data_IF_731784892894
#
_entry.id   IF_731784892894
#
_cell.length_a   1.000
_cell.length_b   1.000
_cell.length_c   1.000
_cell.angle_alpha   90.00
_cell.angle_beta   90.00
_cell.angle_gamma   90.00
#
_symmetry.space_group_name_H-M   'P 1'
#
loop_
_entity.id
_entity.type
_entity.pdbx_description
1 polymer ?
#
# COMPACT_ATOMS: atom_id res chain seq x y z
N UNK A 1 -59.08 -0.08 40.66
CA UNK A 1 -59.69 -0.77 40.31
C UNK A 1 -58.35 -2.04 39.70
N UNK A 2 -58.02 -2.59 40.23
CA UNK A 2 -57.15 -4.05 39.92
C UNK A 2 -57.80 -4.87 38.99
N UNK A 3 -57.48 -5.70 38.10
CA UNK A 3 -56.69 -6.99 38.04
C UNK A 3 -56.39 -7.71 36.51
N UNK A 4 -55.57 -8.58 36.90
CA UNK A 4 -54.34 -8.74 36.12
C UNK A 4 -54.33 -9.55 34.86
N UNK A 5 -53.48 -9.64 33.91
CA UNK A 5 -53.46 -11.14 32.63
C UNK A 5 -52.12 -11.71 33.64
N UNK A 6 -52.90 -13.14 34.53
CA UNK A 6 -52.48 -13.94 34.50
C UNK A 6 -52.73 -14.65 33.18
N UNK A 7 -51.84 -15.37 32.45
CA UNK A 7 -51.73 -16.83 32.01
C UNK A 7 -50.20 -17.07 31.23
N UNK A 8 -49.48 -17.61 32.05
CA UNK A 8 -48.51 -18.82 32.82
C UNK A 8 -48.56 -19.35 31.41
N UNK A 9 -47.15 -20.13 30.60
CA UNK A 9 -46.88 -21.17 30.33
C UNK A 9 -47.36 -21.88 29.50
N UNK A 10 -46.65 -22.93 28.02
CA UNK A 10 -45.35 -23.55 28.79
C UNK A 10 -45.26 -23.60 26.98
N UNK A 11 -43.72 -24.00 26.91
CA UNK A 11 -43.70 -24.29 25.55
C UNK A 11 -42.38 -24.01 25.14
N UNK A 12 -40.98 -24.30 25.93
CA UNK A 12 -40.12 -25.15 26.27
C UNK A 12 -39.84 -25.13 24.61
N UNK A 13 -38.89 -24.44 24.24
CA UNK A 13 -38.13 -24.70 22.54
C UNK A 13 -36.91 -25.25 23.92
N UNK A 14 -36.13 -26.69 23.23
CA UNK A 14 -34.94 -27.23 24.15
C UNK A 14 -34.05 -27.50 22.76
N UNK A 15 -33.05 -26.20 23.14
CA UNK A 15 -32.18 -25.88 22.20
C UNK A 15 -31.01 -26.82 22.95
N UNK A 16 -31.19 -28.31 23.11
CA UNK A 16 -30.03 -29.24 23.27
C UNK A 16 -29.33 -29.41 21.63
N UNK A 17 -27.97 -28.80 21.48
CA UNK A 17 -27.06 -29.56 21.10
C UNK A 17 -25.84 -29.03 20.34
N UNK A 18 -24.94 -28.76 20.65
CA UNK A 18 -23.86 -28.85 19.84
C UNK A 18 -23.34 -28.43 18.36
N UNK A 19 -23.02 -27.46 18.31
CA UNK A 19 -21.75 -27.02 17.66
C UNK A 19 -21.08 -26.51 18.53
N UNK A 20 -20.20 -27.34 19.31
CA UNK A 20 -18.70 -26.71 19.27
C UNK A 20 -18.21 -26.25 17.66
N UNK A 21 -18.15 -25.05 17.69
CA UNK A 21 -17.22 -24.77 16.15
C UNK A 21 -16.34 -24.57 17.01
N UNK A 22 -15.22 -25.58 16.22
CA UNK A 22 -13.58 -25.14 16.74
C UNK A 22 -13.41 -24.02 16.31
N UNK A 23 -12.69 -23.25 17.91
CA UNK A 23 -11.61 -22.54 17.68
C UNK A 23 -10.26 -22.68 16.92
N UNK A 24 -10.59 -22.21 15.65
CA UNK A 24 -9.06 -22.93 14.81
C UNK A 24 -8.44 -21.40 15.13
N UNK A 25 -7.31 -22.27 15.41
CA UNK A 25 -6.02 -21.71 15.81
C UNK A 25 -5.66 -20.90 13.78
N UNK A 26 -6.40 -20.94 13.20
CA UNK A 26 -6.29 -20.38 11.63
C UNK A 26 -6.02 -19.39 11.03
N UNK A 27 -6.69 -18.45 11.86
CA UNK A 27 -6.36 -16.83 11.94
C UNK A 27 -5.11 -16.22 13.33
N UNK A 28 -3.84 -16.92 11.89
CA UNK A 28 -3.21 -15.89 12.14
C UNK A 28 -3.24 -14.83 11.19
N UNK A 29 -4.02 -13.35 11.89
CA UNK A 29 -2.96 -12.15 11.62
C UNK A 29 -2.02 -12.51 11.26
N UNK A 30 -1.28 -12.56 9.72
CA UNK A 30 -0.09 -12.43 9.11
C UNK A 30 0.03 -10.91 10.19
N UNK A 31 1.48 -11.07 10.54
CA UNK A 31 2.26 -10.04 11.26
C UNK A 31 2.73 -9.15 10.10
N UNK A 32 2.32 -7.71 10.18
CA UNK A 32 3.06 -7.34 9.03
C UNK A 32 4.06 -7.83 9.00
N UNK A 33 5.28 -8.49 8.30
CA UNK A 33 6.15 -8.95 7.90
C UNK A 33 7.24 -7.95 7.93
N UNK A 34 8.12 -7.21 8.53
CA UNK A 34 8.46 -6.18 8.46
C UNK A 34 9.87 -6.14 7.44
N UNK A 35 9.49 -6.40 5.92
CA UNK A 35 10.35 -6.69 4.71
C UNK A 35 9.17 -6.84 3.57
N UNK A 36 7.97 -6.56 3.53
CA UNK A 36 7.36 -7.11 2.17
C UNK A 36 7.87 -5.64 1.52
N UNK A 37 8.30 -4.53 1.80
CA UNK A 37 8.39 -3.10 1.29
C UNK A 37 9.94 -3.26 1.40
N UNK A 38 10.79 -3.79 1.71
CA UNK A 38 12.11 -4.34 1.44
C UNK A 38 12.66 -5.45 1.10
N UNK A 39 12.27 -6.50 1.05
CA UNK A 39 12.27 -7.89 1.02
C UNK A 39 12.24 -8.49 0.11
N UNK A 40 12.71 -7.78 -1.39
CA UNK A 40 12.43 -8.37 -2.80
C UNK A 40 13.76 -10.25 -2.46
N UNK A 41 13.51 -11.04 -2.91
CA UNK A 41 14.23 -11.86 -2.89
C UNK A 41 15.73 -11.51 -4.11
N UNK A 42 16.39 -10.68 -3.06
CA UNK A 42 17.63 -9.96 -4.00
C UNK A 42 18.86 -9.21 -3.40
N UNK A 43 19.36 -8.94 -3.61
CA UNK A 43 21.05 -8.81 -2.71
C UNK A 43 21.05 -8.18 -1.47
N UNK A 44 19.49 -7.70 -1.38
CA UNK A 44 19.08 -6.86 -0.42
C UNK A 44 19.09 -7.74 1.15
N UNK A 45 18.88 -9.35 0.57
CA UNK A 45 18.85 -10.37 1.68
C UNK A 45 20.11 -10.58 2.44
N UNK A 46 21.16 -9.67 1.78
CA UNK A 46 22.88 -9.96 2.42
C UNK A 46 22.98 -8.42 2.93
N UNK A 47 22.10 -7.54 3.67
CA UNK A 47 23.10 -6.41 4.18
C UNK A 47 23.05 -6.74 5.26
N UNK A 48 23.80 -5.70 6.38
CA UNK A 48 24.10 -6.09 7.61
C UNK A 48 22.99 -4.86 7.90
N UNK A 49 22.82 -5.17 9.61
CA UNK A 49 21.41 -4.15 10.02
C UNK A 49 21.91 -2.64 9.96
N UNK A 50 23.38 -2.37 10.41
CA UNK A 50 23.71 -0.68 10.06
C UNK A 50 23.18 -0.28 8.24
N UNK A 51 23.67 -1.37 7.50
CA UNK A 51 23.48 -0.74 6.03
C UNK A 51 21.70 -0.63 6.10
N UNK A 52 21.08 -1.97 6.43
CA UNK A 52 19.69 -1.50 6.41
C UNK A 52 19.12 -0.51 7.36
N UNK A 53 19.73 0.56 8.36
CA UNK A 53 19.52 1.60 9.32
C UNK A 53 20.13 2.80 8.45
N UNK A 54 20.78 2.42 7.81
CA UNK A 54 21.49 3.94 7.19
C UNK A 54 20.60 4.18 5.67
N UNK A 55 20.49 2.95 4.95
CA UNK A 55 18.90 3.09 4.07
C UNK A 55 17.83 3.45 4.37
N UNK A 56 17.48 2.97 5.56
CA UNK A 56 15.72 3.81 5.77
C UNK A 56 16.10 4.96 6.36
N UNK A 57 17.45 5.43 7.25
CA UNK A 57 17.15 7.16 7.51
C UNK A 57 16.68 7.63 6.24
N UNK A 58 17.82 7.52 5.00
CA UNK A 58 17.76 7.92 3.85
C UNK A 58 16.60 8.20 3.46
N UNK A 59 16.00 7.28 3.56
CA UNK A 59 14.88 6.76 2.66
C UNK A 59 13.95 7.86 3.76
N UNK A 60 13.85 7.51 5.08
CA UNK A 60 12.55 8.22 5.63
C UNK A 60 13.24 9.92 5.54
N UNK A 61 14.40 10.60 5.44
CA UNK A 61 14.80 12.05 4.81
C UNK A 61 14.18 12.34 3.51
N UNK A 62 14.52 11.39 2.76
CA UNK A 62 13.84 11.80 1.28
C UNK A 62 12.34 11.97 1.33
N UNK A 63 11.52 11.13 1.75
CA UNK A 63 10.67 10.70 1.49
C UNK A 63 9.66 12.31 2.65
N UNK A 64 10.35 12.32 3.70
CA UNK A 64 9.47 13.59 4.41
C UNK A 64 10.18 14.82 3.09
N UNK A 65 11.19 15.24 3.19
CA UNK A 65 11.44 16.45 2.05
C UNK A 65 10.90 16.90 0.68
N UNK A 66 10.38 15.46 0.16
CA UNK A 66 9.72 15.30 -1.30
C UNK A 66 8.20 15.44 -1.31
N UNK A 67 7.50 15.90 0.67
CA UNK A 67 6.18 15.58 0.85
C UNK A 67 5.26 16.75 0.26
N UNK A 68 6.21 17.90 -0.04
CA UNK A 68 5.01 18.99 -0.21
C UNK A 68 5.58 19.22 -2.09
N UNK A 69 6.32 18.17 -2.95
CA UNK A 69 6.03 18.02 -4.19
C UNK A 69 5.29 17.05 -4.52
N UNK A 70 5.22 16.11 -3.45
CA UNK A 70 4.21 15.29 -3.85
C UNK A 70 3.02 15.90 -3.74
N UNK A 71 2.61 17.02 -2.53
CA UNK A 71 1.33 17.61 -2.68
C UNK A 71 0.57 18.51 -3.66
N UNK A 72 2.02 19.22 -3.87
CA UNK A 72 2.24 20.30 -5.34
C UNK A 72 1.73 19.34 -6.41
N UNK A 73 2.24 18.08 -6.92
CA UNK A 73 1.94 17.37 -7.83
C UNK A 73 -0.03 16.80 -7.70
N UNK A 74 -0.29 16.52 -6.88
CA UNK A 74 -1.41 16.34 -6.43
C UNK A 74 -2.61 17.26 -6.46
N UNK A 75 -2.40 18.52 -6.10
CA UNK A 75 -2.83 19.68 -6.14
C UNK A 75 -3.07 20.11 -7.92
N UNK A 76 -1.48 20.37 -8.78
CA UNK A 76 -2.01 20.61 -9.96
C UNK A 76 -2.78 19.39 -10.54
N UNK A 77 -2.58 17.94 -10.60
CA UNK A 77 -3.65 17.27 -11.16
C UNK A 77 -5.12 17.23 -11.23
N UNK A 78 -5.73 17.76 -9.86
CA UNK A 78 -6.85 18.35 -9.55
C UNK A 78 -6.91 19.81 -10.44
N UNK A 79 -6.35 20.72 -10.90
CA UNK A 79 -6.51 21.51 -11.24
C UNK A 79 -6.65 21.54 -12.56
N UNK A 80 -5.57 20.58 -13.11
CA UNK A 80 -5.65 20.13 -14.68
C UNK A 80 -6.95 19.52 -14.93
N UNK A 81 -7.43 19.00 -13.91
CA UNK A 81 -8.65 17.79 -14.46
C UNK A 81 -9.96 18.63 -14.32
N UNK A 82 -9.97 19.65 -12.85
CA UNK A 82 -10.99 20.73 -13.15
C UNK A 82 -10.88 21.55 -14.34
N UNK A 83 -9.55 22.04 -14.90
CA UNK A 83 -9.92 22.78 -16.75
C UNK A 83 -10.32 21.97 -17.75
N UNK A 84 -9.99 20.78 -17.48
CA UNK A 84 -10.03 19.61 -18.55
C UNK A 84 -11.70 19.70 -19.27
N UNK A 85 -11.93 20.15 -20.35
CA UNK A 85 -13.14 20.11 -20.70
C UNK A 85 -13.83 19.35 -22.12
N UNK A 86 -12.37 18.43 -22.44
CA UNK A 86 -12.54 17.62 -23.65
C UNK A 86 -11.45 16.51 -23.50
N UNK A 87 -11.53 15.31 -24.10
CA UNK A 87 -10.87 13.88 -23.63
C UNK A 87 -9.63 14.13 -24.15
N UNK A 88 -9.58 15.06 -24.82
CA UNK A 88 -7.91 15.08 -25.28
C UNK A 88 -7.39 15.85 -23.99
N UNK A 89 -7.55 17.10 -23.63
CA UNK A 89 -7.16 18.03 -22.18
C UNK A 89 -7.20 16.79 -21.27
N UNK A 90 -8.18 16.19 -20.78
CA UNK A 90 -8.23 14.57 -19.60
C UNK A 90 -6.89 14.52 -20.19
N UNK A 91 -6.68 13.37 -21.41
CA UNK A 91 -5.28 12.83 -21.68
C UNK A 91 -4.21 13.50 -21.11
N UNK A 92 -4.26 14.94 -21.73
CA UNK A 92 -2.93 15.82 -21.00
C UNK A 92 -2.39 15.47 -19.76
N UNK A 93 -3.84 15.92 -19.29
CA UNK A 93 -3.68 15.89 -17.86
C UNK A 93 -3.19 15.09 -17.08
N UNK A 94 -3.38 13.50 -17.64
CA UNK A 94 -3.03 12.19 -17.23
C UNK A 94 -1.56 12.17 -17.84
N UNK A 95 -1.46 12.26 -18.67
CA UNK A 95 0.27 12.07 -18.89
C UNK A 95 1.42 13.25 -18.20
N UNK A 96 0.75 14.45 -18.32
CA UNK A 96 1.75 15.60 -17.04
C UNK A 96 2.04 14.62 -16.03
N UNK A 97 0.57 14.15 -15.35
CA UNK A 97 0.77 13.60 -14.05
C UNK A 97 1.90 12.52 -14.26
N UNK A 98 1.77 11.72 -15.11
CA UNK A 98 2.64 10.29 -14.98
C UNK A 98 4.46 10.59 -15.32
N UNK A 99 3.90 11.95 -15.90
CA UNK A 99 5.41 12.28 -16.19
C UNK A 99 6.01 13.39 -14.78
N UNK A 100 5.24 13.71 -14.16
CA UNK A 100 6.08 14.19 -12.93
C UNK A 100 5.72 13.04 -11.76
N UNK A 101 5.36 11.83 -12.21
CA UNK A 101 5.58 10.83 -10.97
C UNK A 101 6.54 10.24 -11.43
N UNK A 102 6.88 9.95 -12.54
CA UNK A 102 8.01 9.38 -13.17
C UNK A 102 9.23 9.93 -12.61
N UNK A 103 9.55 11.51 -12.81
CA UNK A 103 10.50 12.37 -12.32
C UNK A 103 11.20 12.36 -10.76
N UNK A 104 10.13 12.23 -10.24
CA UNK A 104 9.98 12.47 -8.78
C UNK A 104 10.17 11.04 -8.21
N UNK A 105 10.02 9.71 -8.76
CA UNK A 105 10.50 8.37 -9.00
C UNK A 105 11.89 8.16 -8.71
N UNK A 106 12.46 9.10 -9.87
CA UNK A 106 13.54 9.12 -10.32
C UNK A 106 14.48 9.81 -9.79
N UNK A 107 14.26 11.01 -8.95
CA UNK A 107 14.97 11.76 -8.28
C UNK A 107 15.22 10.96 -6.91
N UNK A 108 14.72 9.81 -6.57
CA UNK A 108 13.95 9.06 -5.11
C UNK A 108 15.35 8.08 -5.48
N UNK A 109 15.14 7.51 -6.70
CA UNK A 109 16.36 6.40 -7.32
C UNK A 109 17.57 7.28 -6.88
N UNK A 110 18.15 8.25 -7.31
CA UNK A 110 18.66 8.70 -7.51
C UNK A 110 19.83 9.22 -6.26
N UNK A 111 19.25 9.68 -4.78
CA UNK A 111 19.28 9.47 -3.68
C UNK A 111 19.31 8.51 -3.21
N UNK A 112 18.49 7.45 -3.52
CA UNK A 112 19.09 5.97 -2.50
C UNK A 112 20.28 5.23 -3.34
N UNK A 113 20.57 5.31 -4.96
CA UNK A 113 21.59 4.62 -5.10
C UNK A 113 22.65 5.71 -4.85
N UNK A 114 22.70 6.91 -4.64
CA UNK A 114 24.06 7.57 -3.83
C UNK A 114 24.46 6.99 -2.57
N UNK A 115 23.02 6.87 -1.58
CA UNK A 115 23.39 5.96 -0.22
C UNK A 115 24.26 4.57 -0.65
N UNK A 116 23.28 4.10 -1.45
CA UNK A 116 24.06 2.42 -1.79
C UNK A 116 25.34 2.29 -2.38
N UNK A 117 25.88 3.18 -3.09
CA UNK A 117 27.74 3.53 -3.47
C UNK A 117 28.84 3.61 -2.51
N UNK A 118 27.56 4.70 -1.73
CA UNK A 118 28.45 4.46 -0.35
C UNK A 118 28.83 3.56 1.08
N UNK A 119 27.70 2.51 0.71
CA UNK A 119 27.75 1.86 1.29
C UNK A 119 28.10 0.36 0.79
N UNK A 120 28.96 0.61 -0.48
CA UNK A 120 29.65 -0.71 -1.75
C UNK A 120 28.65 -0.95 -1.95
N UNK A 121 27.16 -0.99 -2.02
CA UNK A 121 26.28 -2.14 -2.41
C UNK A 121 25.89 -1.28 -4.31
N UNK A 122 25.67 -2.45 -5.41
CA UNK A 122 25.33 -2.13 -6.29
C UNK A 122 23.95 -1.37 -6.45
N UNK A 123 23.94 -0.21 -7.47
CA UNK A 123 22.35 0.37 -7.48
C UNK A 123 21.24 -0.35 -7.58
N UNK A 124 20.12 0.11 -7.04
CA UNK A 124 18.89 -0.55 -7.31
C UNK A 124 18.40 -0.81 -8.97
N UNK A 125 18.06 -2.28 -8.99
CA UNK A 125 18.08 -2.26 -10.22
C UNK A 125 16.75 -1.85 -11.29
N UNK A 126 16.97 -1.50 -12.40
CA UNK A 126 15.76 -0.85 -12.84
C UNK A 126 14.43 -1.41 -12.60
N UNK A 127 13.39 -0.97 -12.52
CA UNK A 127 12.18 -1.35 -12.13
C UNK A 127 11.63 -1.51 -13.92
N UNK A 128 11.92 -2.70 -14.28
CA UNK A 128 10.50 -3.12 -15.61
C UNK A 128 9.10 -3.06 -15.36
N UNK A 129 8.93 -2.81 -15.28
CA UNK A 129 7.40 -2.43 -15.29
C UNK A 129 6.91 -3.10 -15.63
N UNK A 130 6.19 -4.60 -14.30
CA UNK A 130 5.15 -4.93 -14.66
C UNK A 130 4.12 -4.33 -15.72
N UNK A 131 3.61 -5.30 -17.06
CA UNK A 131 2.65 -4.43 -17.95
C UNK A 131 1.50 -4.22 -17.22
N UNK A 132 0.96 -2.71 -17.06
CA UNK A 132 -0.17 -3.13 -16.41
C UNK A 132 -1.59 -3.27 -17.42
N UNK A 133 -2.27 -4.47 -17.18
CA UNK A 133 -3.20 -4.88 -17.58
C UNK A 133 -2.31 -6.10 -18.35
N UNK A 134 -2.53 -7.52 -18.19
CA UNK A 134 -2.67 -8.62 -18.70
C UNK A 134 -3.55 -9.54 -17.35
N UNK A 135 -4.58 -9.03 -16.64
CA UNK A 135 -5.60 -10.37 -16.30
C UNK A 135 -6.88 -9.90 -17.68
N UNK A 136 -6.82 -10.99 -18.47
CA UNK A 136 -7.51 -11.40 -19.42
C UNK A 136 -8.89 -11.32 -18.86
N UNK A 137 -10.18 -10.53 -18.75
CA UNK A 137 -11.31 -10.76 -18.75
C UNK A 137 -11.89 -11.93 -19.35
N UNK A 138 -11.36 -13.49 -18.95
CA UNK A 138 -12.93 -14.64 -19.70
C UNK A 138 -13.77 -13.79 -19.40
N UNK A 139 -14.61 -13.75 -20.83
CA UNK A 139 -15.93 -13.85 -20.89
C UNK A 139 -16.38 -15.42 -21.16
#
# INVERSE_FOLDING_TARGET
MALPLRWHRALLIPCAALAAAAIQPGLSLADPEPGRRWGGRGPEASLTDSQKQQLFQTRRAWELRSYDQRLAMLRQGQSCLQGATTLEAYRGCKQEQRQAWRALQAQGREVMNAERSKLGLPPMPERQGRPWGNGSRKG
#
